data_IF_748702619398
#
_entry.id   IF_748702619398
#
_cell.length_a   1.000
_cell.length_b   1.000
_cell.length_c   1.000
_cell.angle_alpha   90.00
_cell.angle_beta   90.00
_cell.angle_gamma   90.00
#
_symmetry.space_group_name_H-M   'P 1'
#
loop_
_entity.id
_entity.type
_entity.pdbx_description
1 polymer ?
#
# COMPACT_ATOMS: atom_id res chain seq x y z
N UNK A 1 -61.48 -16.02 3.46
CA UNK A 1 -60.09 -16.82 4.02
C UNK A 1 -59.14 -16.96 2.77
N UNK A 2 -57.90 -16.18 3.53
CA UNK A 2 -56.75 -15.55 2.17
C UNK A 2 -55.59 -16.90 1.95
N UNK A 3 -55.58 -17.00 1.30
CA UNK A 3 -54.41 -17.97 1.00
C UNK A 3 -52.98 -17.38 1.28
N UNK A 4 -51.79 -17.87 1.75
CA UNK A 4 -50.52 -17.63 2.75
C UNK A 4 -49.72 -16.84 1.32
N UNK A 5 -48.96 -15.97 1.41
CA UNK A 5 -47.97 -15.35 1.01
C UNK A 5 -46.56 -15.98 1.22
N UNK A 6 -46.13 -16.78 0.63
CA UNK A 6 -44.69 -16.91 0.46
C UNK A 6 -43.19 -15.63 -0.26
N UNK A 7 -43.31 -14.90 0.20
CA UNK A 7 -42.44 -14.01 0.22
C UNK A 7 -41.04 -14.26 1.19
N UNK A 8 -40.17 -15.46 0.30
CA UNK A 8 -39.05 -16.19 0.61
C UNK A 8 -38.24 -15.05 0.21
N UNK A 9 -37.35 -14.15 1.16
CA UNK A 9 -36.90 -13.06 1.08
C UNK A 9 -35.38 -14.05 0.61
N UNK A 10 -34.75 -13.80 -0.69
CA UNK A 10 -33.54 -13.76 -1.33
C UNK A 10 -32.62 -13.17 -0.07
N UNK A 11 -31.96 -14.15 0.94
CA UNK A 11 -30.62 -14.29 1.58
C UNK A 11 -30.02 -14.46 0.31
N UNK A 12 -29.16 -13.58 -0.15
CA UNK A 12 -28.04 -13.29 -0.94
C UNK A 12 -26.76 -14.56 -0.31
N UNK A 13 -26.80 -15.74 -1.78
CA UNK A 13 -25.90 -16.72 -1.33
C UNK A 13 -24.14 -15.84 -1.34
N UNK A 14 -23.81 -15.16 -0.32
CA UNK A 14 -22.43 -15.13 0.33
C UNK A 14 -21.82 -16.35 -0.33
N UNK A 15 -20.97 -16.09 -1.56
CA UNK A 15 -20.24 -17.18 -2.14
C UNK A 15 -19.23 -17.60 -0.50
N UNK A 16 -19.16 -19.11 0.01
CA UNK A 16 -18.40 -18.75 0.69
C UNK A 16 -17.44 -19.62 0.07
N UNK A 17 -16.33 -18.71 0.09
CA UNK A 17 -14.69 -18.99 -0.68
C UNK A 17 -14.41 -20.47 -0.48
N UNK A 18 -13.80 -21.76 -0.62
CA UNK A 18 -13.49 -22.70 -0.34
C UNK A 18 -11.92 -22.32 0.00
N UNK A 19 -11.50 -21.84 1.13
CA UNK A 19 -10.32 -21.62 0.94
C UNK A 19 -9.53 -22.62 1.41
N UNK A 20 -8.84 -23.14 0.47
CA UNK A 20 -7.50 -24.33 0.34
C UNK A 20 -6.88 -24.81 0.66
N UNK A 21 -5.82 -22.76 0.85
CA UNK A 21 -4.65 -23.09 1.18
C UNK A 21 -4.44 -22.17 1.89
N UNK A 22 -3.58 -22.14 3.28
CA UNK A 22 -3.12 -21.33 4.17
C UNK A 22 -2.70 -19.89 4.34
N UNK A 23 -2.74 -19.63 2.94
CA UNK A 23 -2.20 -17.71 2.41
C UNK A 23 -2.99 -17.30 2.58
N UNK A 24 -4.38 -18.10 1.67
CA UNK A 24 -5.91 -17.25 1.44
C UNK A 24 -6.37 -17.37 2.86
N UNK A 25 -6.14 -18.05 4.18
CA UNK A 25 -6.66 -17.74 5.26
C UNK A 25 -6.14 -16.62 5.86
N UNK A 26 -4.75 -16.35 5.41
CA UNK A 26 -3.83 -14.86 5.75
C UNK A 26 -4.32 -14.12 5.53
N UNK A 27 -4.81 -14.17 3.74
CA UNK A 27 -5.59 -12.58 2.76
C UNK A 27 -6.80 -12.62 3.56
N UNK A 28 -7.25 -13.26 3.76
CA UNK A 28 -8.98 -13.07 4.66
C UNK A 28 -8.46 -12.77 6.08
N UNK A 29 -8.00 -13.28 6.83
CA UNK A 29 -7.27 -12.32 8.44
C UNK A 29 -7.22 -11.04 8.22
N UNK A 30 -6.17 -10.80 7.18
CA UNK A 30 -5.80 -9.41 7.01
C UNK A 30 -6.83 -8.77 6.35
N UNK A 31 -7.61 -8.86 5.46
CA UNK A 31 -8.72 -8.23 5.16
C UNK A 31 -10.09 -8.29 6.42
N UNK A 32 -10.34 -9.09 7.07
CA UNK A 32 -10.89 -8.72 7.78
C UNK A 32 -10.53 -8.03 8.78
N UNK A 33 -9.53 -8.27 9.41
CA UNK A 33 -8.65 -7.33 10.90
C UNK A 33 -8.51 -5.81 9.98
N UNK A 34 -8.77 -5.40 9.00
CA UNK A 34 -8.68 -4.03 8.28
C UNK A 34 -9.93 -3.22 8.65
N UNK A 35 -9.30 -1.64 9.47
CA UNK A 35 -10.55 -0.74 9.77
C UNK A 35 -11.84 -0.69 8.66
N UNK A 36 -12.80 -0.52 9.08
CA UNK A 36 -14.06 -0.73 8.37
C UNK A 36 -14.19 1.09 8.09
N UNK A 37 -13.63 1.94 8.29
CA UNK A 37 -13.41 3.22 8.13
C UNK A 37 -12.54 3.57 6.96
N UNK A 38 -11.63 2.67 6.38
CA UNK A 38 -11.00 2.63 5.15
C UNK A 38 -11.99 1.53 4.13
N UNK A 39 -11.15 2.10 2.72
CA UNK A 39 -11.83 2.02 1.21
C UNK A 39 -11.68 -0.09 1.49
N UNK A 40 -12.89 -0.63 1.26
CA UNK A 40 -12.88 -2.03 0.87
C UNK A 40 -12.14 -2.89 0.46
N UNK A 41 -11.34 -2.22 -0.20
CA UNK A 41 -10.34 -2.21 -1.51
C UNK A 41 -8.73 -1.51 -1.02
N UNK A 42 -9.00 -1.46 -0.12
CA UNK A 42 -7.42 -0.93 0.59
C UNK A 42 -6.64 -2.00 1.54
N UNK A 43 -7.07 -3.15 1.22
CA UNK A 43 -6.66 -4.15 2.59
C UNK A 43 -5.35 -4.58 1.80
N UNK A 44 -5.91 -4.98 0.95
CA UNK A 44 -5.03 -5.86 -0.10
C UNK A 44 -3.49 -4.56 -0.88
N UNK A 45 -3.52 -3.40 -0.32
CA UNK A 45 -2.37 -2.57 -0.93
C UNK A 45 -1.78 -2.55 0.47
N UNK A 46 -1.88 -3.40 1.52
CA UNK A 46 -1.33 -3.12 3.06
C UNK A 46 -0.40 -4.13 3.01
N UNK A 47 -1.16 -5.41 2.36
CA UNK A 47 -0.62 -7.21 2.31
C UNK A 47 0.19 -7.05 1.07
N UNK A 48 -0.30 -6.48 -0.28
CA UNK A 48 0.86 -6.58 -1.31
C UNK A 48 2.27 -5.79 -0.90
N UNK A 49 2.40 -4.38 -0.13
CA UNK A 49 3.20 -4.04 0.34
C UNK A 49 4.08 -4.52 1.37
N UNK A 50 3.25 -5.32 2.52
CA UNK A 50 4.12 -6.13 3.37
C UNK A 50 4.50 -7.46 2.83
N UNK A 51 4.13 -8.42 1.76
CA UNK A 51 4.33 -9.23 0.98
C UNK A 51 5.83 -8.35 0.05
N UNK A 52 5.63 -7.27 -0.33
CA UNK A 52 7.22 -7.34 -1.18
C UNK A 52 8.36 -7.22 -0.60
N UNK A 53 8.27 -6.58 0.88
CA UNK A 53 9.04 -5.96 2.18
C UNK A 53 9.52 -7.13 2.98
N UNK A 54 8.52 -8.79 2.55
CA UNK A 54 9.02 -9.42 3.50
C UNK A 54 9.74 -10.92 2.96
N UNK A 55 8.68 -10.99 1.86
CA UNK A 55 9.08 -12.21 0.77
C UNK A 55 9.40 -11.98 -0.12
N UNK A 56 9.61 -10.64 -0.82
CA UNK A 56 9.80 -10.36 -1.89
C UNK A 56 8.93 -10.26 -2.82
N UNK A 57 7.77 -10.18 -2.45
CA UNK A 57 6.42 -10.49 -3.17
C UNK A 57 6.22 -11.72 -4.07
N UNK A 58 6.54 -13.12 -3.39
CA UNK A 58 6.99 -13.90 -4.09
C UNK A 58 5.27 -14.84 -4.32
N UNK A 59 4.15 -14.04 -3.34
CA UNK A 59 2.79 -14.35 -3.02
C UNK A 59 1.91 -13.17 -3.92
N UNK A 60 2.66 -12.40 -4.89
CA UNK A 60 1.99 -11.52 -5.55
C UNK A 60 0.49 -12.03 -6.34
N UNK A 61 1.03 -13.14 -7.10
CA UNK A 61 0.13 -14.17 -8.19
C UNK A 61 -0.96 -14.36 -7.47
N UNK A 62 -0.89 -14.91 -6.40
CA UNK A 62 -2.25 -15.76 -5.39
C UNK A 62 -2.87 -14.73 -4.58
N UNK A 63 -2.06 -13.20 -4.52
CA UNK A 63 -3.24 -12.15 -3.61
C UNK A 63 -3.67 -11.86 -4.69
N UNK A 64 -3.24 -11.36 -6.35
CA UNK A 64 -4.17 -11.59 -7.13
C UNK A 64 -5.62 -12.22 -7.58
N UNK A 65 -5.06 -13.46 -7.78
CA UNK A 65 -5.95 -14.50 -7.31
C UNK A 65 -7.05 -14.57 -6.70
N UNK A 66 -6.69 -14.34 -4.95
CA UNK A 66 -7.71 -14.23 -4.43
C UNK A 66 -8.46 -12.64 -4.35
N UNK A 67 -8.23 -11.99 -4.53
CA UNK A 67 -8.60 -10.55 -4.86
C UNK A 67 -9.66 -10.65 -5.90
N UNK A 68 -9.37 -11.38 -6.90
CA UNK A 68 -10.52 -11.64 -8.13
C UNK A 68 -11.60 -13.02 -7.64
N UNK A 69 -11.24 -14.26 -7.19
CA UNK A 69 -12.04 -14.64 -6.56
C UNK A 69 -12.93 -14.10 -5.27
N UNK A 70 -12.52 -13.15 -4.14
CA UNK A 70 -13.19 -13.00 -2.76
C UNK A 70 -14.20 -11.63 -2.89
N UNK A 71 -13.86 -10.82 -3.93
CA UNK A 71 -14.81 -9.65 -4.82
C UNK A 71 -15.68 -9.63 -5.35
N UNK A 72 -17.02 -9.87 -5.20
CA UNK A 72 -18.29 -9.11 -6.22
C UNK A 72 -17.64 -7.88 -7.03
N UNK A 73 -17.18 -6.81 -6.28
CA UNK A 73 -16.23 -5.97 -7.10
C UNK A 73 -15.47 -6.47 -8.39
N UNK A 74 -14.78 -7.54 -8.08
CA UNK A 74 -13.83 -7.73 -9.49
C UNK A 74 -14.65 -8.53 -10.49
N UNK A 75 -15.79 -8.68 -11.04
CA UNK A 75 -16.71 -9.43 -11.56
C UNK A 75 -16.66 -8.81 -13.36
N UNK A 76 -15.64 -7.47 -13.29
CA UNK A 76 -15.81 -6.95 -14.61
C UNK A 76 -14.12 -6.79 -15.52
N UNK A 77 -14.29 -7.03 -16.31
CA UNK A 77 -12.60 -6.49 -17.18
C UNK A 77 -12.59 -5.85 -16.45
N UNK A 78 -13.02 -4.38 -16.51
CA UNK A 78 -12.49 -2.99 -15.86
C UNK A 78 -11.98 -3.04 -14.43
N UNK A 79 -12.29 -3.49 -13.61
CA UNK A 79 -12.28 -3.84 -12.12
C UNK A 79 -11.40 -4.83 -12.28
N UNK A 80 -11.19 -5.77 -12.64
CA UNK A 80 -9.70 -6.82 -12.68
C UNK A 80 -8.33 -5.82 -13.27
N UNK A 81 -8.70 -5.30 -13.98
CA UNK A 81 -7.41 -4.62 -14.46
C UNK A 81 -6.92 -3.78 -13.64
N UNK A 82 -7.90 -2.60 -13.00
CA UNK A 82 -7.96 -2.15 -11.87
C UNK A 82 -7.06 -2.52 -10.33
N UNK A 83 -7.61 -3.51 -10.04
CA UNK A 83 -6.74 -4.61 -9.32
C UNK A 83 -5.27 -4.91 -10.02
N UNK A 84 -4.73 -4.71 -11.12
CA UNK A 84 -3.34 -4.93 -11.54
C UNK A 84 -2.58 -3.85 -11.68
N UNK A 85 -3.68 -2.93 -12.03
CA UNK A 85 -2.89 -1.43 -12.20
C UNK A 85 -2.56 -1.00 -10.74
N UNK A 86 -3.53 -1.28 -9.61
CA UNK A 86 -3.23 -1.23 -8.57
C UNK A 86 -1.81 -1.86 -7.61
N UNK A 87 -1.84 -3.62 -7.76
CA UNK A 87 -0.75 -3.95 -7.30
C UNK A 87 0.53 -3.72 -8.40
N UNK A 88 0.64 -3.60 -9.51
CA UNK A 88 1.49 -2.99 -10.00
C UNK A 88 2.03 -1.41 -9.83
N UNK A 89 1.09 -0.55 -9.23
CA UNK A 89 1.66 0.17 -8.51
C UNK A 89 2.21 0.26 -6.95
N UNK A 90 1.81 -0.69 -6.30
CA UNK A 90 2.85 -1.48 -5.35
C UNK A 90 4.17 -1.12 -5.55
N UNK A 91 4.48 -2.00 -6.52
CA UNK A 91 5.74 -2.21 -7.07
C UNK A 91 6.18 -1.27 -7.28
N UNK A 92 5.97 -0.44 -8.40
CA UNK A 92 6.41 0.98 -8.96
C UNK A 92 7.16 1.91 -7.86
N UNK A 93 6.22 1.77 -6.40
CA UNK A 93 7.13 2.62 -5.81
C UNK A 93 7.61 2.25 -4.45
N UNK A 94 7.32 0.47 -4.25
CA UNK A 94 8.12 -0.41 -3.09
C UNK A 94 9.25 -0.32 -3.60
N UNK A 95 9.66 -0.62 -4.51
CA UNK A 95 10.80 -0.48 -4.84
C UNK A 95 11.85 0.44 -4.86
N UNK A 96 11.53 1.43 -4.31
CA UNK A 96 12.53 2.72 -3.70
C UNK A 96 12.87 2.28 -2.07
N UNK A 97 11.72 1.74 -1.45
CA UNK A 97 11.60 1.41 -0.01
C UNK A 97 12.64 0.17 0.58
N UNK A 98 12.30 -0.63 -0.50
CA UNK A 98 12.51 -2.54 -0.93
C UNK A 98 13.68 -2.74 -1.65
N UNK A 99 14.14 -1.73 -2.73
CA UNK A 99 14.72 -2.63 -3.30
C UNK A 99 14.30 -3.57 -4.64
N UNK A 100 14.95 -3.03 -5.56
CA UNK A 100 14.66 -3.35 -7.36
C UNK A 100 14.91 -5.02 -7.06
N UNK A 101 15.56 -5.68 -6.76
CA UNK A 101 15.53 -7.22 -6.27
C UNK A 101 14.18 -7.98 -6.30
N UNK A 102 13.69 -7.33 -4.95
CA UNK A 102 12.44 -7.49 -4.26
C UNK A 102 10.94 -7.55 -5.80
N UNK A 103 11.37 -5.83 -5.81
CA UNK A 103 9.79 -5.75 -6.89
C UNK A 103 10.14 -6.70 -8.49
N UNK A 104 11.58 -6.77 -8.67
CA UNK A 104 11.64 -8.14 -9.70
C UNK A 104 11.04 -9.38 -9.42
N UNK A 105 11.00 -10.03 -8.47
CA UNK A 105 10.53 -11.02 -8.39
C UNK A 105 8.91 -11.30 -7.81
N UNK A 106 8.15 -9.63 -7.26
CA UNK A 106 7.06 -9.70 -7.31
C UNK A 106 6.51 -9.63 -8.42
N UNK A 107 7.06 -9.20 -9.51
CA UNK A 107 7.05 -8.49 -10.53
C UNK A 107 6.38 -9.97 -11.76
N UNK A 108 7.58 -10.85 -11.44
CA UNK A 108 7.09 -12.23 -11.84
C UNK A 108 6.35 -12.76 -11.42
N UNK A 109 6.21 -12.76 -10.23
CA UNK A 109 5.32 -13.26 -9.17
C UNK A 109 3.45 -13.36 -9.86
N UNK A 110 3.66 -11.81 -10.36
CA UNK A 110 2.10 -10.84 -10.43
C UNK A 110 1.83 -11.32 -12.35
N UNK A 111 2.98 -11.51 -13.26
CA UNK A 111 2.73 -11.63 -14.40
C UNK A 111 2.61 -12.98 -14.81
N UNK A 112 2.87 -13.78 -14.31
CA UNK A 112 2.33 -14.96 -14.77
C UNK A 112 0.91 -16.02 -14.69
N UNK A 113 0.07 -14.93 -13.88
CA UNK A 113 -1.28 -14.86 -13.61
C UNK A 113 -2.30 -13.59 -13.96
N UNK A 114 -1.65 -12.82 -14.50
CA UNK A 114 -2.38 -11.51 -14.72
C UNK A 114 -3.24 -12.00 -16.08
N UNK A 115 -2.58 -12.59 -17.34
CA UNK A 115 -3.19 -12.32 -18.27
C UNK A 115 -3.85 -11.65 -19.19
N UNK A 116 -5.34 -11.71 -19.69
CA UNK A 116 -5.94 -10.45 -19.94
C UNK A 116 -6.25 -9.14 -19.26
N UNK A 117 -6.33 -9.52 -18.28
CA UNK A 117 -6.19 -8.48 -16.90
C UNK A 117 -5.16 -7.73 -16.86
N UNK A 118 -4.56 -8.29 -17.22
CA UNK A 118 -2.83 -7.09 -16.89
C UNK A 118 -3.21 -5.79 -17.75
N UNK A 119 -3.14 -4.54 -16.52
CA UNK A 119 -3.02 -3.19 -16.74
C UNK A 119 -1.53 -2.70 -17.25
N UNK A 120 -1.21 -2.23 -18.55
CA UNK A 120 -0.01 -2.26 -19.20
C UNK A 120 -0.13 -0.63 -19.23
N UNK A 121 -0.76 0.18 -18.59
CA UNK A 121 -0.96 1.62 -18.59
C UNK A 121 0.13 1.94 -18.16
N UNK A 122 1.21 3.19 -18.66
CA UNK A 122 2.22 3.57 -18.14
C UNK A 122 1.87 4.64 -17.33
N UNK A 123 2.49 5.16 -16.20
CA UNK A 123 2.59 5.89 -14.81
C UNK A 123 3.27 7.51 -16.03
N UNK A 124 2.53 8.93 -15.84
CA UNK A 124 3.42 9.62 -16.40
C UNK A 124 4.73 10.07 -15.85
N UNK A 125 5.58 9.31 -15.27
CA UNK A 125 7.29 9.34 -14.56
C UNK A 125 7.63 9.54 -15.72
N UNK A 126 7.86 8.73 -16.55
CA UNK A 126 8.57 8.86 -17.66
C UNK A 126 8.86 10.22 -18.91
N UNK A 127 7.12 10.93 -18.71
CA UNK A 127 7.33 12.14 -19.33
C UNK A 127 7.65 13.32 -18.29
N UNK A 128 7.46 12.61 -17.16
CA UNK A 128 8.74 13.60 -16.21
C UNK A 128 10.16 13.81 -16.36
N UNK A 129 10.15 12.59 -16.48
CA UNK A 129 12.08 12.10 -16.65
C UNK A 129 12.64 12.85 -18.19
N UNK A 130 11.55 12.75 -19.04
CA UNK A 130 11.57 13.24 -20.69
C UNK A 130 10.87 14.33 -20.87
N UNK A 131 11.04 15.31 -20.09
CA UNK A 131 10.13 16.79 -20.02
C UNK A 131 11.58 17.71 -20.10
N UNK A 132 11.38 18.79 -20.97
CA UNK A 132 11.62 20.06 -21.09
C UNK A 132 11.76 20.82 -19.29
N UNK A 133 11.08 20.29 -18.64
CA UNK A 133 10.77 20.99 -17.11
C UNK A 133 10.72 20.01 -16.06
N UNK A 134 11.39 18.68 -16.43
CA UNK A 134 10.93 17.25 -15.64
C UNK A 134 11.92 17.44 -14.10
N UNK A 135 12.96 18.29 -14.17
CA UNK A 135 13.06 17.93 -12.63
C UNK A 135 12.16 19.15 -11.70
N UNK A 136 11.84 20.13 -12.44
CA UNK A 136 10.99 21.14 -11.39
C UNK A 136 9.17 20.31 -11.14
N UNK A 137 8.89 19.89 -12.14
CA UNK A 137 7.95 18.87 -11.76
C UNK A 137 7.84 18.37 -11.37
N UNK A 138 8.68 17.32 -11.10
CA UNK A 138 9.28 16.31 -9.65
C UNK A 138 9.27 16.61 -8.44
N UNK A 139 9.85 17.89 -8.42
CA UNK A 139 10.68 18.38 -7.14
C UNK A 139 9.06 19.07 -6.95
N UNK A 140 8.32 20.08 -7.77
CA UNK A 140 6.73 20.28 -7.33
C UNK A 140 5.90 19.38 -6.72
N UNK A 141 5.95 18.29 -6.95
CA UNK A 141 4.91 16.99 -6.71
C UNK A 141 5.77 16.26 -5.26
N UNK A 142 7.17 16.19 -5.15
CA UNK A 142 7.66 16.08 -3.63
C UNK A 142 7.27 17.52 -3.06
N UNK A 143 6.95 18.42 -2.83
CA UNK A 143 6.55 19.46 -2.07
C UNK A 143 5.05 19.89 -2.00
N UNK A 144 4.56 19.49 -2.50
CA UNK A 144 2.92 19.44 -2.05
C UNK A 144 2.87 18.01 -1.69
N UNK A 145 3.28 16.65 -1.45
CA UNK A 145 3.24 15.54 -1.01
C UNK A 145 3.79 16.06 0.44
N UNK A 146 4.60 16.50 0.80
CA UNK A 146 5.19 16.77 2.27
C UNK A 146 4.31 17.84 2.76
N UNK A 147 3.88 18.56 1.79
CA UNK A 147 2.79 19.42 3.24
C UNK A 147 1.72 19.01 3.22
N UNK A 148 1.32 17.59 2.46
CA UNK A 148 0.14 16.87 3.13
C UNK A 148 0.57 16.38 4.36
N UNK A 149 1.43 15.47 4.52
CA UNK A 149 1.95 14.32 5.57
C UNK A 149 2.97 14.76 6.06
N UNK A 150 3.94 15.88 6.03
CA UNK A 150 5.26 16.13 6.74
C UNK A 150 4.59 18.05 6.89
N UNK A 151 3.70 18.06 8.42
CA UNK A 151 3.23 20.00 8.09
C UNK A 151 4.22 20.22 9.70
N UNK A 152 4.53 21.35 9.46
CA UNK A 152 5.24 22.54 10.80
C UNK A 152 6.70 22.42 10.79
N UNK A 153 7.26 21.71 12.25
CA UNK A 153 8.53 21.77 12.00
C UNK A 153 9.18 20.35 11.77
N UNK A 154 7.66 19.42 11.14
CA UNK A 154 8.60 18.28 10.69
C UNK A 154 9.42 18.20 9.88
N UNK A 155 8.87 19.05 8.76
CA UNK A 155 9.27 19.15 7.44
C UNK A 155 10.49 19.84 7.26
N UNK A 156 10.75 20.66 8.12
CA UNK A 156 12.31 21.49 8.38
C UNK A 156 13.16 20.73 8.98
N UNK A 157 12.75 19.79 10.06
CA UNK A 157 13.95 18.69 10.85
C UNK A 157 14.00 17.54 9.52
N UNK A 158 13.00 16.88 8.84
CA UNK A 158 13.50 15.66 7.99
C UNK A 158 14.70 16.15 6.66
N UNK A 159 14.61 17.66 5.89
CA UNK A 159 14.97 18.30 5.24
C UNK A 159 16.48 18.39 5.98
N UNK A 160 16.54 19.43 6.79
CA UNK A 160 17.66 19.40 7.53
C UNK A 160 18.20 17.79 7.73
N UNK A 161 17.88 17.12 8.10
CA UNK A 161 18.56 15.57 8.40
C UNK A 161 19.38 15.09 7.27
N UNK A 162 18.87 15.71 6.02
CA UNK A 162 19.24 14.55 4.61
C UNK A 162 20.60 15.91 3.97
N UNK A 163 20.24 17.29 4.32
CA UNK A 163 21.00 17.94 3.92
C UNK A 163 22.97 17.87 4.09
N UNK A 164 23.12 17.47 5.01
CA UNK A 164 24.37 16.87 5.31
C UNK A 164 24.92 15.82 4.04
N UNK A 165 24.15 15.41 3.28
CA UNK A 165 24.36 14.17 2.38
C UNK A 165 23.57 14.69 1.51
N UNK A 166 23.99 15.40 -0.08
CA UNK A 166 23.65 16.35 -0.78
C UNK A 166 23.18 14.85 -2.16
N UNK A 167 23.66 14.00 -1.65
CA UNK A 167 23.10 13.01 -2.69
C UNK A 167 21.48 12.32 -2.74
N UNK A 168 22.10 11.97 -1.46
CA UNK A 168 20.44 11.17 -0.28
C UNK A 168 19.23 12.19 -0.57
N UNK A 169 19.77 13.54 -0.53
CA UNK A 169 18.85 14.99 -0.34
C UNK A 169 18.24 14.98 -1.89
N UNK A 170 18.97 15.01 -2.83
CA UNK A 170 18.49 14.71 -4.50
C UNK A 170 17.63 13.37 -5.15
N UNK A 171 18.24 12.46 -4.14
CA UNK A 171 17.69 10.79 -4.71
C UNK A 171 16.10 11.07 -3.76
N UNK A 172 16.65 11.62 -2.63
CA UNK A 172 14.64 11.47 -1.86
C UNK A 172 13.82 12.95 -2.31
N UNK A 173 14.35 13.95 -2.77
CA UNK A 173 13.50 14.71 -3.37
C UNK A 173 13.11 14.52 -5.10
N UNK A 174 14.06 14.20 -5.55
CA UNK A 174 13.79 13.55 -7.34
C UNK A 174 13.44 12.72 -7.63
N UNK A 175 13.83 11.66 -7.16
CA UNK A 175 13.93 10.44 -7.42
C UNK A 175 12.36 9.54 -6.64
N UNK A 176 12.98 9.64 -5.42
CA UNK A 176 12.03 8.80 -4.28
C UNK A 176 10.38 9.50 -4.13
N UNK A 177 10.55 10.58 -4.14
CA UNK A 177 9.36 11.40 -4.00
C UNK A 177 8.88 11.66 -5.27
N UNK A 178 9.54 12.63 -5.98
CA UNK A 178 8.87 13.28 -6.99
C UNK A 178 8.57 12.48 -8.18
N UNK A 179 9.17 11.20 -8.29
CA UNK A 179 8.87 10.23 -9.65
C UNK A 179 7.66 9.39 -8.89
N UNK A 180 8.31 8.91 -7.48
CA UNK A 180 7.43 7.42 -7.11
C UNK A 180 6.29 8.02 -6.13
N UNK A 181 6.86 8.14 -4.95
CA UNK A 181 6.01 8.21 -3.87
C UNK A 181 5.43 9.40 -3.46
N UNK A 182 5.25 10.29 -4.37
CA UNK A 182 4.33 11.45 -4.26
C UNK A 182 3.60 11.63 -5.77
N UNK A 183 3.45 10.12 -6.66
CA UNK A 183 2.69 10.05 -7.89
C UNK A 183 1.22 9.75 -7.34
N UNK A 184 0.40 10.49 -7.45
CA UNK A 184 -0.98 9.92 -6.84
C UNK A 184 -2.19 9.59 -8.02
N UNK A 185 -1.25 9.27 -9.59
CA UNK A 185 -2.10 8.88 -10.75
C UNK A 185 -3.28 7.68 -10.46
N UNK A 186 -2.47 6.75 -9.57
CA UNK A 186 -2.81 5.30 -9.39
C UNK A 186 -3.92 5.55 -7.74
N UNK A 187 -3.53 5.87 -7.34
CA UNK A 187 -3.74 5.66 -5.75
C UNK A 187 -3.95 7.50 -5.30
N UNK A 188 -5.13 7.36 -4.36
CA UNK A 188 -5.71 8.57 -3.67
C UNK A 188 -4.18 8.82 -2.45
N UNK A 189 -4.35 9.80 -2.11
CA UNK A 189 -3.29 10.11 -0.84
C UNK A 189 -3.31 8.85 0.52
N UNK A 190 -4.41 8.51 0.78
CA UNK A 190 -4.87 7.74 2.09
C UNK A 190 -3.69 6.21 1.60
N UNK A 191 -4.19 5.73 -0.02
CA UNK A 191 -3.91 4.52 -0.24
C UNK A 191 -2.48 4.67 -0.36
N UNK A 192 -1.69 5.67 -1.11
CA UNK A 192 -0.33 5.98 -1.06
C UNK A 192 0.13 5.86 -0.01
N UNK A 193 -0.37 6.47 1.26
CA UNK A 193 0.48 6.19 2.43
C UNK A 193 0.63 5.10 3.29
N UNK A 194 -1.03 3.83 2.97
CA UNK A 194 -0.94 2.92 3.18
C UNK A 194 0.26 2.13 2.68
N UNK A 195 1.06 1.93 1.45
CA UNK A 195 1.90 0.96 0.88
C UNK A 195 3.31 1.86 1.51
N UNK A 196 3.23 2.95 1.79
CA UNK A 196 4.66 3.15 2.18
C UNK A 196 4.86 2.80 3.79
N UNK A 197 3.69 3.23 4.73
CA UNK A 197 4.00 2.65 6.30
C UNK A 197 4.31 1.41 6.33
N UNK A 198 3.32 0.70 4.88
CA UNK A 198 3.68 -0.87 5.09
C UNK A 198 5.00 -1.76 4.56
N UNK A 199 5.40 -0.58 3.57
CA UNK A 199 6.88 -1.06 3.35
C UNK A 199 8.00 -1.21 4.06
N UNK A 200 7.87 0.00 4.73
CA UNK A 200 9.07 0.60 6.10
C UNK A 200 8.86 0.01 7.16
N UNK A 201 7.85 -0.30 7.35
CA UNK A 201 7.29 -1.21 9.22
C UNK A 201 7.60 -2.29 8.62
N UNK A 202 7.32 -3.15 7.73
CA UNK A 202 7.32 -4.68 7.52
C UNK A 202 9.33 -4.67 7.34
N UNK A 203 9.81 -3.76 7.72
CA UNK A 203 11.23 -3.70 7.63
C UNK A 203 12.32 -3.45 8.88
N UNK A 204 11.49 -2.81 9.88
CA UNK A 204 11.91 -2.35 11.24
C UNK A 204 12.64 -1.38 11.40
N UNK A 205 12.24 -0.56 9.88
CA UNK A 205 13.13 0.59 10.30
C UNK A 205 12.15 2.12 11.35
N UNK A 206 12.72 2.28 12.19
CA UNK A 206 11.96 2.74 13.34
C UNK A 206 11.99 4.29 12.76
N UNK A 207 12.84 4.96 12.14
CA UNK A 207 12.68 6.86 12.13
C UNK A 207 11.40 6.61 10.69
N UNK A 208 11.81 5.54 9.77
CA UNK A 208 10.70 5.83 8.30
C UNK A 208 8.94 5.00 8.54
N UNK A 209 9.26 4.50 9.87
CA UNK A 209 8.08 3.58 10.23
C UNK A 209 7.44 4.64 11.10
N UNK A 210 7.81 5.51 12.07
CA UNK A 210 6.77 6.49 13.16
C UNK A 210 6.66 7.41 11.96
N UNK A 211 7.66 8.43 10.92
CA UNK A 211 7.53 9.23 10.19
C UNK A 211 5.91 8.84 9.53
N UNK A 212 5.73 7.88 8.67
CA UNK A 212 4.69 7.00 7.61
C UNK A 212 3.59 6.63 8.89
N UNK A 213 3.67 6.64 9.90
CA UNK A 213 2.57 6.21 11.11
C UNK A 213 1.67 7.61 11.06
N UNK A 214 2.89 8.45 11.76
CA UNK A 214 2.33 10.18 11.57
C UNK A 214 1.51 10.54 10.08
N UNK A 215 2.09 10.33 9.40
CA UNK A 215 1.57 10.47 8.00
C UNK A 215 0.10 10.27 7.84
N UNK A 216 -0.48 8.66 7.75
CA UNK A 216 -1.69 8.21 8.48
C UNK A 216 -2.55 9.16 9.42
N UNK A 217 -1.95 9.88 10.49
CA UNK A 217 -2.84 10.79 11.04
C UNK A 217 -3.20 11.85 10.39
N UNK A 218 -2.05 12.96 9.90
CA UNK A 218 -1.93 13.52 9.24
C UNK A 218 -3.30 13.57 8.15
N UNK A 219 -3.25 12.47 7.04
CA UNK A 219 -4.57 12.03 5.96
C UNK A 219 -5.19 11.69 6.62
N UNK A 220 -5.89 12.16 8.43
CA UNK A 220 -7.72 11.62 9.10
C UNK A 220 -7.81 10.32 9.21
N UNK A 221 -7.11 9.82 9.46
CA UNK A 221 -6.58 8.10 10.31
C UNK A 221 -6.83 8.19 11.70
N UNK A 222 -8.16 8.19 12.12
CA UNK A 222 -7.73 7.86 13.79
C UNK A 222 -6.89 6.83 14.27
N UNK A 223 -6.39 6.90 15.68
CA UNK A 223 -5.67 6.60 16.30
C UNK A 223 -5.84 4.66 16.40
N UNK A 224 -6.67 4.56 16.36
CA UNK A 224 -7.69 2.92 16.49
C UNK A 224 -7.33 2.70 15.33
N UNK A 225 -7.89 3.34 14.14
CA UNK A 225 -7.59 2.64 12.96
C UNK A 225 -6.17 2.75 12.08
N UNK A 226 -5.38 3.75 12.92
CA UNK A 226 -3.93 3.72 12.24
C UNK A 226 -3.24 2.29 13.11
N UNK A 227 -3.52 1.96 14.29
CA UNK A 227 -2.90 0.65 15.06
C UNK A 227 -3.91 -0.37 14.66
N UNK A 228 -5.11 -0.26 14.01
CA UNK A 228 -5.70 -1.25 13.38
C UNK A 228 -4.68 -1.91 11.60
N UNK A 229 -4.41 -0.41 10.93
CA UNK A 229 -3.33 -1.12 10.12
C UNK A 229 -2.31 -1.65 10.17
N UNK A 230 -1.51 -0.93 11.43
CA UNK A 230 -0.34 -1.88 12.08
C UNK A 230 -0.50 -3.49 12.17
N UNK A 231 -1.93 -3.37 12.76
CA UNK A 231 -2.26 -5.20 12.68
C UNK A 231 -2.18 -5.56 11.91
N UNK A 232 -3.04 -5.18 10.90
CA UNK A 232 -2.99 -6.10 9.23
C UNK A 232 -1.48 -6.28 8.61
N UNK A 233 -0.52 -5.11 9.22
CA UNK A 233 0.81 -5.21 8.51
C UNK A 233 1.59 -6.47 9.63
N UNK A 234 1.44 -6.25 10.94
CA UNK A 234 1.70 -7.19 11.78
C UNK A 234 1.21 -8.95 11.06
N UNK A 235 0.00 -9.24 10.76
CA UNK A 235 -0.33 -10.55 10.64
C UNK A 235 0.22 -10.81 9.20
N UNK A 236 0.45 -10.52 8.74
CA UNK A 236 1.00 -10.78 7.21
C UNK A 236 2.44 -10.96 7.52
N UNK A 237 3.41 -10.30 8.36
CA UNK A 237 4.74 -10.02 8.36
C UNK A 237 5.01 -11.44 9.24
N UNK A 238 4.24 -11.59 10.51
CA UNK A 238 4.63 -13.13 10.82
C UNK A 238 3.99 -14.55 10.10
N UNK A 239 2.76 -14.06 9.74
CA UNK A 239 2.78 -15.26 8.90
C UNK A 239 4.14 -15.74 7.69
N UNK A 240 4.59 -14.26 7.49
CA UNK A 240 6.39 -14.43 6.77
C UNK A 240 7.25 -14.84 7.82
N UNK A 241 7.07 -14.96 8.98
CA UNK A 241 8.15 -15.45 9.72
C UNK A 241 9.05 -14.29 10.45
N UNK A 242 7.99 -13.02 10.18
CA UNK A 242 9.21 -12.15 10.89
C UNK A 242 8.77 -11.79 12.58
N UNK A 243 9.83 -11.82 13.11
CA UNK A 243 9.72 -11.16 14.40
C UNK A 243 9.10 -9.81 14.52
N UNK A 244 7.81 -9.59 15.09
CA UNK A 244 7.49 -8.00 15.33
C UNK A 244 8.27 -7.52 16.77
N UNK A 245 8.15 -8.10 17.30
CA UNK A 245 8.98 -7.80 18.62
C UNK A 245 9.94 -6.55 18.85
N UNK A 246 9.65 -5.40 19.01
CA UNK A 246 10.41 -3.97 19.00
C UNK A 246 10.08 -3.48 18.36
N UNK A 247 9.02 -3.74 16.97
CA UNK A 247 8.58 -2.83 15.99
C UNK A 247 7.87 -1.52 16.80
N UNK A 248 7.81 -0.43 16.19
CA UNK A 248 7.25 0.71 16.70
C UNK A 248 5.92 0.87 16.68
N UNK A 249 4.93 1.33 17.53
CA UNK A 249 3.52 1.46 17.74
C UNK A 249 3.51 3.00 17.32
N UNK A 250 1.99 2.34 16.63
CA UNK A 250 1.20 3.23 16.25
C UNK A 250 1.07 4.65 17.35
N UNK A 251 1.06 4.32 18.88
CA UNK A 251 0.82 4.94 19.55
C UNK A 251 1.95 5.50 20.14
N UNK A 252 3.19 5.66 19.96
CA UNK A 252 4.35 6.46 19.60
C UNK A 252 4.37 7.33 19.20
N UNK A 253 3.60 7.40 18.04
CA UNK A 253 3.96 8.47 16.92
C UNK A 253 3.45 10.08 17.72
N UNK A 254 2.90 10.33 18.76
CA UNK A 254 2.29 11.40 19.21
C UNK A 254 3.35 12.07 19.63
N UNK A 255 4.98 11.14 20.22
CA UNK A 255 6.07 11.94 20.78
C UNK A 255 7.19 12.30 19.75
N UNK A 256 6.91 11.39 18.44
CA UNK A 256 8.09 11.13 17.43
C UNK A 256 8.92 12.44 17.18
N UNK A 257 8.47 13.78 17.27
CA UNK A 257 9.25 14.67 17.21
C UNK A 257 8.97 15.56 18.35
N UNK A 258 8.93 15.51 19.39
CA UNK A 258 8.72 16.31 20.22
C UNK A 258 10.37 16.20 20.70
#
# INVERSE_FOLDING_TARGET
>A
MTPPTSQEATLGVRSTLDLKEPIQIMFKEARDATPKSLADDSWYLIVAATLLSTDGGSHFGELFQYILQAQDNHSTPESRKRASRRLREVLGKGWTLTGIPRACDAHFSLSRVEGEDADLTTSDREKIVGGVNGKEAALARTDEWFKNVFTGADHKRIWASTETNVDLTFTIKYTVYGLYLSDLAVFNPLENELVMVSCVLSQGGRVASLSHLKGLRMLGVNASDAEGVQRVIEIVAQWMGKKVDGWVQASEVAHFFD
#
